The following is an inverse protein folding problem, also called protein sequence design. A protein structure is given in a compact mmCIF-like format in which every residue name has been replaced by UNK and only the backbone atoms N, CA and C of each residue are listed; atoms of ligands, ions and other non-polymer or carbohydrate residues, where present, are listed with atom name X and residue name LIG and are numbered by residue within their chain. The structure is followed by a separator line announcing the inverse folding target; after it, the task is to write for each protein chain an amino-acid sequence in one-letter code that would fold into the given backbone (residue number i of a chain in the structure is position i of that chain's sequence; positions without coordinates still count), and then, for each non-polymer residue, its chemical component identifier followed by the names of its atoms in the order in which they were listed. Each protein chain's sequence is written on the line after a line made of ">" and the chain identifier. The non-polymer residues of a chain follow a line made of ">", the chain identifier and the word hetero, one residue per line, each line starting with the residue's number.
data_IF_885359587147
#
_entry.id   IF_885359587147
#
_cell.length_a   1.000
_cell.length_b   1.000
_cell.length_c   1.000
_cell.angle_alpha   90.00
_cell.angle_beta   90.00
_cell.angle_gamma   90.00
#
_symmetry.space_group_name_H-M   'P 1'
#
loop_
_entity.id
_entity.type
_entity.pdbx_description
1 polymer ?
#
# COMPACT_ATOMS: atom_id res chain seq x y z
N UNK A 1 -49.57 73.54 22.54
CA UNK A 1 -49.08 73.91 21.50
C UNK A 1 -48.09 72.43 21.02
N UNK A 2 -48.49 71.19 20.74
CA UNK A 2 -47.42 70.06 20.86
C UNK A 2 -47.84 69.34 19.88
N UNK A 3 -46.96 69.43 19.08
CA UNK A 3 -46.21 68.77 17.53
C UNK A 3 -46.66 67.13 17.73
N UNK A 4 -47.72 66.45 16.89
CA UNK A 4 -47.66 65.22 17.25
C UNK A 4 -46.86 64.43 16.20
N UNK A 5 -45.27 63.74 16.47
CA UNK A 5 -44.65 62.60 15.65
C UNK A 5 -45.55 62.23 15.20
N UNK A 6 -45.58 61.70 14.11
CA UNK A 6 -46.27 60.81 13.81
C UNK A 6 -45.55 59.24 13.27
N UNK A 7 -45.79 58.42 13.68
CA UNK A 7 -44.76 56.88 13.28
C UNK A 7 -44.84 56.55 12.24
N UNK A 8 -43.10 56.16 11.43
CA UNK A 8 -42.83 55.76 10.05
C UNK A 8 -43.58 54.48 9.75
N UNK A 9 -44.16 54.13 9.08
CA UNK A 9 -44.68 53.00 8.58
C UNK A 9 -43.66 51.90 8.61
N UNK A 10 -44.35 50.95 8.75
CA UNK A 10 -43.72 49.98 8.76
C UNK A 10 -43.01 49.54 6.89
N UNK A 11 -43.63 49.53 6.49
CA UNK A 11 -43.14 49.67 4.68
C UNK A 11 -42.04 50.99 4.61
N UNK A 12 -42.01 51.91 5.34
CA UNK A 12 -40.89 53.12 4.74
C UNK A 12 -39.61 52.23 5.57
N UNK A 13 -40.07 52.06 7.10
CA UNK A 13 -38.81 51.56 7.85
C UNK A 13 -38.21 50.30 7.05
N UNK A 14 -38.72 49.17 6.61
CA UNK A 14 -38.19 48.47 5.49
C UNK A 14 -37.80 48.80 4.39
N UNK A 15 -38.24 49.97 4.17
CA UNK A 15 -37.15 50.58 2.25
C UNK A 15 -36.09 51.41 2.69
N UNK A 16 -35.75 51.72 4.49
CA UNK A 16 -34.68 52.51 4.93
C UNK A 16 -34.03 51.38 4.88
N UNK A 17 -34.48 50.27 5.59
CA UNK A 17 -33.29 48.99 6.06
C UNK A 17 -32.74 48.57 4.56
N UNK A 18 -33.97 48.18 3.52
CA UNK A 18 -32.87 47.43 1.76
C UNK A 18 -32.23 48.98 1.82
N UNK A 19 -31.96 49.97 1.60
CA UNK A 19 -31.42 51.14 1.28
C UNK A 19 -30.07 51.14 2.26
N UNK A 20 -30.01 51.08 3.57
CA UNK A 20 -28.91 50.69 4.21
C UNK A 20 -28.17 49.70 4.06
N UNK A 21 -28.74 48.33 3.39
CA UNK A 21 -27.71 47.71 2.84
C UNK A 21 -27.08 47.73 1.66
N UNK A 22 -27.79 48.62 0.71
CA UNK A 22 -27.29 49.09 -0.87
C UNK A 22 -26.30 49.78 -0.47
N UNK A 23 -25.94 50.59 0.30
CA UNK A 23 -24.72 51.91 0.52
C UNK A 23 -23.68 50.58 1.40
N UNK A 24 -23.62 49.32 1.80
CA UNK A 24 -23.02 48.78 2.73
C UNK A 24 -21.35 48.14 1.94
N UNK A 25 -20.29 49.39 2.64
CA UNK A 25 -19.09 48.84 1.81
C UNK A 25 -18.39 47.61 2.03
N UNK A 26 -18.09 46.55 1.68
CA UNK A 26 -18.17 45.17 1.64
C UNK A 26 -16.57 44.70 0.91
N UNK A 27 -15.71 43.96 1.03
CA UNK A 27 -14.60 43.62 0.95
C UNK A 27 -14.96 42.74 -0.08
N UNK A 28 -14.67 41.85 -0.90
CA UNK A 28 -15.04 40.91 -2.38
C UNK A 28 -13.98 40.18 -2.72
N UNK A 29 -13.70 39.10 -3.27
CA UNK A 29 -13.30 38.37 -4.12
C UNK A 29 -13.80 37.63 -5.18
N UNK A 30 -13.23 37.17 -6.34
CA UNK A 30 -13.91 36.66 -7.18
C UNK A 30 -12.86 35.74 -8.17
N UNK A 31 -13.67 34.54 -7.99
CA UNK A 31 -12.75 33.13 -8.63
C UNK A 31 -12.02 33.10 -9.65
N UNK A 32 -12.25 33.72 -10.94
CA UNK A 32 -12.53 33.63 -12.23
C UNK A 32 -12.46 35.11 -12.87
N UNK A 33 -11.30 35.30 -13.66
CA UNK A 33 -11.44 36.97 -14.18
C UNK A 33 -12.32 36.96 -15.21
N UNK A 34 -13.02 36.14 -16.01
CA UNK A 34 -13.67 35.99 -17.20
C UNK A 34 -14.18 34.65 -17.79
N UNK A 35 -15.53 34.24 -17.56
CA UNK A 35 -15.90 33.06 -18.20
C UNK A 35 -17.60 33.76 -17.53
N UNK A 36 -18.19 32.55 -17.99
CA UNK A 36 -19.33 32.01 -17.44
C UNK A 36 -19.36 31.66 -15.66
N UNK A 37 -19.94 32.36 -14.76
CA UNK A 37 -20.19 31.50 -13.79
C UNK A 37 -19.04 33.03 -12.61
N UNK A 38 -18.67 33.64 -13.26
CA UNK A 38 -18.03 34.59 -12.33
C UNK A 38 -18.91 35.36 -11.61
N UNK A 39 -18.95 35.67 -10.31
CA UNK A 39 -18.89 36.44 -9.20
C UNK A 39 -18.53 37.11 -8.25
N UNK A 40 -18.77 37.80 -8.02
CA UNK A 40 -18.00 38.64 -6.92
C UNK A 40 -19.28 37.88 -5.42
N UNK A 41 -18.29 37.27 -4.26
CA UNK A 41 -19.06 37.35 -2.94
C UNK A 41 -17.97 38.31 -2.21
N UNK A 42 -19.09 37.95 -0.99
CA UNK A 42 -18.49 38.88 0.23
C UNK A 42 -17.53 38.03 1.08
N UNK A 43 -16.10 38.66 1.44
CA UNK A 43 -14.99 38.31 1.97
C UNK A 43 -15.02 38.91 3.04
N UNK A 44 -15.75 38.31 4.37
CA UNK A 44 -15.84 38.49 5.63
C UNK A 44 -14.31 38.48 6.13
N UNK A 45 -13.57 39.34 5.54
CA UNK A 45 -11.59 39.57 6.64
C UNK A 45 -12.44 39.37 8.22
N UNK A 46 -11.86 38.37 8.62
CA UNK A 46 -11.94 37.94 9.82
C UNK A 46 -11.01 39.64 10.52
N UNK A 47 -11.65 40.27 11.11
CA UNK A 47 -10.89 41.57 11.90
C UNK A 47 -10.12 40.82 12.89
N UNK A 48 -8.78 40.92 12.64
CA UNK A 48 -7.80 40.51 13.81
C UNK A 48 -8.67 40.84 14.63
N UNK A 49 -8.62 40.27 16.03
CA UNK A 49 -9.59 40.47 17.08
C UNK A 49 -8.28 41.57 17.37
N UNK A 50 -8.91 42.81 18.09
CA UNK A 50 -7.54 44.19 18.22
C UNK A 50 -7.58 43.17 19.51
N UNK A 51 -6.41 42.98 20.04
CA UNK A 51 -5.91 42.31 21.68
C UNK A 51 -6.76 43.01 22.28
N UNK A 52 -7.52 42.29 23.60
CA UNK A 52 -8.08 43.20 24.67
C UNK A 52 -6.59 43.48 25.06
N UNK A 53 -6.93 44.73 25.28
CA UNK A 53 -5.73 44.96 26.48
C UNK A 53 -5.12 44.45 28.09
N UNK A 54 -4.80 43.32 27.80
CA UNK A 54 -3.98 42.61 28.98
C UNK A 54 -2.71 42.86 28.61
N UNK A 55 -2.45 43.15 29.58
CA UNK A 55 -0.45 43.65 29.47
C UNK A 55 -0.05 42.73 29.11
N UNK A 56 0.66 42.46 27.82
CA UNK A 56 1.59 41.99 27.32
C UNK A 56 2.62 43.05 26.81
N UNK A 57 3.84 42.22 27.21
CA UNK A 57 5.07 43.45 26.56
C UNK A 57 4.62 43.72 25.16
N UNK A 58 5.01 44.86 25.23
CA UNK A 58 5.05 45.08 23.19
C UNK A 58 6.07 44.07 22.25
N UNK A 59 5.56 42.87 21.67
CA UNK A 59 6.06 42.09 21.12
C UNK A 59 6.14 42.97 19.70
N UNK A 60 7.40 43.03 18.95
CA UNK A 60 7.64 43.81 18.09
C UNK A 60 7.23 42.71 16.82
N UNK A 61 6.40 43.63 15.61
CA UNK A 61 5.83 42.86 14.45
C UNK A 61 7.01 41.51 14.07
N UNK A 62 8.23 42.11 13.80
CA UNK A 62 9.17 41.05 13.83
C UNK A 62 8.99 39.61 14.70
N UNK A 63 8.38 39.84 16.05
CA UNK A 63 8.64 38.68 17.13
C UNK A 63 7.49 37.56 16.85
N UNK A 64 6.00 38.71 16.03
CA UNK A 64 4.85 38.03 15.75
C UNK A 64 5.25 36.92 14.88
N UNK A 65 6.06 37.44 13.66
CA UNK A 65 6.51 36.85 12.82
C UNK A 65 7.09 35.76 13.17
N UNK A 66 8.35 36.09 13.95
CA UNK A 66 9.13 34.65 14.27
C UNK A 66 8.54 33.52 14.86
N UNK A 67 7.77 33.74 16.10
CA UNK A 67 6.84 33.11 16.49
C UNK A 67 6.10 31.97 15.50
N UNK A 68 5.72 32.88 14.88
CA UNK A 68 4.33 32.41 13.17
C UNK A 68 4.90 31.27 12.49
N UNK A 69 6.17 31.71 12.14
CA UNK A 69 7.24 30.79 11.79
C UNK A 69 7.63 29.74 12.12
N UNK A 70 8.45 29.85 13.76
CA UNK A 70 8.42 28.83 14.36
C UNK A 70 7.56 27.88 15.01
N UNK A 71 6.18 28.36 15.07
CA UNK A 71 5.16 27.34 15.09
C UNK A 71 4.67 26.61 13.91
N UNK A 72 4.64 26.78 12.69
CA UNK A 72 4.71 26.53 11.52
C UNK A 72 5.90 25.05 11.22
N UNK A 73 7.26 25.86 11.66
CA UNK A 73 7.84 25.22 11.37
C UNK A 73 8.00 23.88 12.68
N UNK A 74 7.89 23.70 13.69
CA UNK A 74 7.42 23.08 14.80
C UNK A 74 5.79 22.05 14.42
N UNK A 75 5.21 22.42 13.31
CA UNK A 75 3.84 21.61 13.16
C UNK A 75 4.74 20.21 12.57
N UNK A 76 5.22 21.04 11.39
CA UNK A 76 6.03 20.28 10.58
C UNK A 76 6.90 19.68 10.52
N UNK A 77 8.19 19.70 11.38
CA UNK A 77 8.60 18.68 11.84
C UNK A 77 7.71 17.77 12.94
N UNK A 78 7.03 18.20 13.98
CA UNK A 78 6.18 17.21 14.54
C UNK A 78 5.23 16.20 13.77
N UNK A 79 4.86 16.53 12.41
CA UNK A 79 4.39 16.11 10.97
C UNK A 79 5.26 14.81 10.66
N UNK A 80 6.29 15.68 10.35
CA UNK A 80 8.02 14.91 9.87
C UNK A 80 8.40 13.42 10.43
N UNK A 81 8.65 13.54 11.84
CA UNK A 81 8.63 12.45 13.28
C UNK A 81 7.73 11.89 12.96
N UNK A 82 6.47 12.07 13.16
CA UNK A 82 5.34 11.47 12.85
C UNK A 82 4.76 10.43 11.79
N UNK A 83 5.50 10.76 10.36
CA UNK A 83 6.00 10.03 9.66
C UNK A 83 6.87 9.34 9.73
N UNK A 84 8.43 9.24 10.08
CA UNK A 84 9.24 9.07 10.16
C UNK A 84 9.51 7.68 11.17
N UNK A 85 8.59 8.09 12.10
CA UNK A 85 8.43 7.12 12.97
C UNK A 85 7.60 5.76 12.53
N UNK A 86 6.75 6.38 11.66
CA UNK A 86 6.12 4.81 10.72
C UNK A 86 6.83 4.50 10.21
N UNK A 87 8.44 4.52 9.40
CA UNK A 87 9.10 3.77 8.52
C UNK A 87 10.56 3.13 10.03
N UNK A 88 10.20 2.05 10.02
CA UNK A 88 11.41 1.57 10.76
C UNK A 88 13.29 1.82 10.71
N UNK A 89 13.50 2.55 11.32
CA UNK A 89 14.97 3.67 11.17
C UNK A 89 15.71 1.81 10.68
N UNK A 90 16.27 1.69 9.29
CA UNK A 90 17.12 0.51 9.22
C UNK A 90 18.55 0.80 9.24
N UNK A 91 19.02 0.92 10.67
CA UNK A 91 20.25 0.55 10.99
C UNK A 91 21.07 2.35 11.35
N UNK A 92 22.08 2.31 12.32
CA UNK A 92 22.80 3.10 12.87
C UNK A 92 23.51 3.89 12.13
N UNK A 93 23.26 4.02 11.03
CA UNK A 93 23.58 4.54 9.86
C UNK A 93 22.30 5.72 9.18
N UNK A 94 21.71 6.79 9.85
CA UNK A 94 20.74 7.56 8.72
C UNK A 94 20.89 7.74 7.43
N UNK A 95 22.11 7.54 6.75
CA UNK A 95 22.72 8.62 5.85
C UNK A 95 22.66 7.92 4.38
N UNK A 96 22.15 6.56 4.22
CA UNK A 96 22.19 6.03 2.93
C UNK A 96 20.77 4.67 2.77
N UNK A 97 19.87 5.58 2.20
CA UNK A 97 18.88 4.54 1.69
C UNK A 97 19.83 3.43 0.92
N UNK A 98 19.96 2.05 1.20
CA UNK A 98 20.33 1.11 0.09
C UNK A 98 19.93 1.16 -1.31
N UNK A 99 20.45 1.29 -2.23
CA UNK A 99 20.76 1.82 -3.68
C UNK A 99 19.18 0.70 -4.18
N UNK A 100 19.06 -0.76 -3.49
CA UNK A 100 18.30 -1.28 -3.84
C UNK A 100 16.69 -0.72 -3.61
N UNK A 101 16.81 -0.28 -2.42
CA UNK A 101 15.27 -0.14 -1.80
C UNK A 101 14.86 1.41 -2.92
N UNK A 102 16.07 2.40 -2.73
CA UNK A 102 15.61 3.41 -3.80
C UNK A 102 14.74 2.84 -5.38
N UNK A 103 15.58 1.73 -5.73
CA UNK A 103 15.20 1.06 -7.07
C UNK A 103 13.68 0.48 -6.85
N UNK A 104 13.74 0.04 -5.85
CA UNK A 104 11.88 -1.03 -5.53
C UNK A 104 10.77 0.21 -4.95
N UNK A 105 11.41 1.24 -4.70
CA UNK A 105 9.98 1.94 -4.27
C UNK A 105 9.13 1.33 -3.02
N UNK A 106 10.02 0.72 -2.68
CA UNK A 106 9.30 -0.05 -1.31
C UNK A 106 8.90 0.99 -0.04
N UNK A 107 9.64 1.64 0.35
CA UNK A 107 9.24 3.14 1.18
C UNK A 107 8.12 4.00 0.67
N UNK A 108 8.05 4.11 -0.61
CA UNK A 108 6.82 5.33 -1.00
C UNK A 108 5.27 4.03 -1.01
N UNK A 109 5.81 2.89 -1.33
CA UNK A 109 4.73 1.81 -1.77
C UNK A 109 4.19 1.10 0.13
N UNK A 110 4.74 1.05 0.68
CA UNK A 110 4.55 1.36 2.11
C UNK A 110 4.03 2.52 2.89
N UNK A 111 4.32 3.59 2.46
CA UNK A 111 4.38 4.63 3.46
C UNK A 111 2.94 4.82 3.85
N UNK A 112 2.66 5.29 5.51
CA UNK A 112 1.41 5.17 6.15
C UNK A 112 1.23 4.36 6.80
N UNK A 113 1.99 2.58 6.56
CA UNK A 113 0.97 1.60 6.27
C UNK A 113 2.07 1.49 7.71
N UNK A 114 1.30 0.26 9.13
CA UNK A 114 2.26 0.06 9.91
C UNK A 114 3.33 -1.44 9.52
N UNK A 115 4.56 -1.13 9.51
CA UNK A 115 5.31 -2.03 8.82
C UNK A 115 5.15 -3.50 9.53
N UNK A 116 5.45 -3.44 10.62
CA UNK A 116 5.23 -4.89 11.29
C UNK A 116 4.12 -5.37 11.22
N UNK A 117 2.36 -4.74 10.77
CA UNK A 117 1.51 -5.50 10.48
C UNK A 117 1.68 -5.79 9.23
N UNK A 118 2.58 -5.19 7.92
CA UNK A 118 2.46 -5.76 6.24
C UNK A 118 3.92 -6.69 6.79
N UNK A 119 4.96 -6.43 7.60
CA UNK A 119 5.35 -7.87 7.42
C UNK A 119 4.84 -8.95 7.57
N UNK A 120 3.70 -9.33 8.61
CA UNK A 120 2.93 -10.42 8.41
C UNK A 120 2.15 -11.36 7.41
N UNK A 121 1.82 -10.15 6.53
CA UNK A 121 1.57 -10.82 5.41
C UNK A 121 2.40 -12.04 4.58
N UNK A 122 3.78 -11.51 5.20
CA UNK A 122 4.29 -12.34 4.40
C UNK A 122 5.00 -13.52 4.86
N UNK A 123 4.32 -13.82 6.26
CA UNK A 123 5.27 -14.68 7.14
C UNK A 123 5.08 -16.28 6.81
N UNK A 124 5.48 -17.28 7.03
CA UNK A 124 4.93 -18.41 6.37
C UNK A 124 3.34 -19.13 6.76
N UNK A 125 3.16 -19.54 6.20
CA UNK A 125 1.82 -19.64 5.93
C UNK A 125 1.33 -21.37 7.22
N UNK A 126 0.35 -20.98 8.18
CA UNK A 126 0.56 -22.50 9.35
C UNK A 126 -0.70 -23.80 7.97
N UNK A 127 -0.01 -24.54 7.83
CA UNK A 127 -0.94 -25.85 6.86
C UNK A 127 -2.04 -25.98 7.77
N UNK A 128 -2.58 -25.87 9.16
CA UNK A 128 -3.48 -26.19 9.43
C UNK A 128 -4.83 -24.73 9.40
N UNK A 129 -4.79 -23.48 9.36
CA UNK A 129 -5.12 -22.53 9.11
C UNK A 129 -5.27 -22.36 7.78
N UNK A 130 -4.37 -21.95 7.17
CA UNK A 130 -4.05 -21.94 5.60
C UNK A 130 -3.51 -22.76 4.90
N UNK A 131 -3.92 -24.14 4.31
CA UNK A 131 -3.48 -25.05 3.61
C UNK A 131 -3.30 -24.96 2.22
N UNK A 132 -4.37 -24.32 1.42
CA UNK A 132 -4.29 -23.56 0.21
C UNK A 132 -2.72 -22.76 -0.10
N UNK A 133 -2.18 -21.82 1.06
CA UNK A 133 -0.64 -21.18 1.07
C UNK A 133 -0.06 -22.37 1.53
N UNK A 134 -0.19 -23.16 2.69
CA UNK A 134 0.83 -24.19 2.64
C UNK A 134 1.51 -24.88 1.56
N UNK A 135 0.20 -25.39 0.74
CA UNK A 135 1.14 -25.78 -0.57
C UNK A 135 1.29 -24.83 -1.39
N UNK A 136 1.36 -23.40 -2.05
CA UNK A 136 1.69 -22.83 -2.74
C UNK A 136 3.38 -22.57 -2.24
N UNK A 137 3.68 -22.39 -0.92
CA UNK A 137 4.71 -22.15 -0.55
C UNK A 137 5.70 -23.36 -0.60
N UNK A 138 5.21 -24.64 -0.08
CA UNK A 138 6.16 -26.02 -0.26
C UNK A 138 5.77 -25.90 -1.86
N UNK A 139 5.27 -25.64 -3.07
CA UNK A 139 5.32 -25.51 -4.47
C UNK A 139 6.82 -25.35 -4.89
N UNK A 140 6.63 -23.86 -4.68
CA UNK A 140 7.79 -23.20 -4.94
C UNK A 140 9.25 -23.53 -4.47
N UNK A 141 8.99 -23.97 -3.31
CA UNK A 141 10.22 -25.08 -2.77
C UNK A 141 10.45 -25.83 -3.86
N UNK A 142 9.41 -27.21 -4.21
CA UNK A 142 9.77 -28.13 -5.02
C UNK A 142 9.93 -27.64 -6.68
N UNK A 143 9.83 -27.01 -6.65
CA UNK A 143 10.04 -26.18 -8.39
C UNK A 143 11.29 -25.67 -8.24
N UNK A 144 11.40 -25.39 -7.46
CA UNK A 144 13.33 -24.67 -7.44
C UNK A 144 14.17 -25.87 -6.73
N UNK A 145 13.76 -26.78 -5.76
CA UNK A 145 14.74 -27.73 -5.94
C UNK A 145 14.55 -28.84 -7.31
N UNK A 146 13.52 -29.20 -7.81
CA UNK A 146 13.49 -29.82 -9.36
C UNK A 146 14.16 -29.30 -10.29
N UNK A 147 14.07 -27.74 -10.55
CA UNK A 147 15.18 -26.98 -11.38
C UNK A 147 16.49 -27.45 -10.91
N UNK A 148 17.12 -27.22 -10.12
CA UNK A 148 18.74 -27.57 -9.42
C UNK A 148 18.91 -28.98 -9.74
N UNK A 149 18.05 -29.37 -9.23
CA UNK A 149 18.24 -31.36 -9.96
C UNK A 149 17.89 -31.10 -11.30
N UNK A 150 17.48 -30.76 -11.77
CA UNK A 150 17.51 -31.27 -13.32
C UNK A 150 18.56 -30.08 -13.68
N UNK A 151 19.02 -29.33 -13.72
CA UNK A 151 20.35 -28.61 -14.22
C UNK A 151 21.58 -29.04 -13.62
N UNK A 152 21.67 -29.53 -12.41
CA UNK A 152 22.98 -30.25 -11.89
C UNK A 152 23.11 -31.73 -12.22
N UNK A 153 22.06 -32.58 -12.66
CA UNK A 153 21.70 -33.91 -13.08
C UNK A 153 22.53 -33.73 -14.60
N UNK A 154 23.10 -33.09 -15.37
CA UNK A 154 23.16 -32.72 -16.53
C UNK A 154 21.44 -32.93 -18.01
N UNK A 155 20.66 -33.15 -17.19
CA UNK A 155 19.18 -33.33 -18.30
C UNK A 155 18.92 -32.23 -18.97
N UNK A 156 20.32 -31.02 -18.78
CA UNK A 156 20.32 -30.21 -19.75
C UNK A 156 21.27 -30.14 -20.67
N UNK A 157 21.37 -29.90 -21.90
CA UNK A 157 22.06 -30.04 -22.87
C UNK A 157 23.76 -28.82 -22.16
N UNK A 158 24.57 -29.61 -22.43
CA UNK A 158 26.22 -29.05 -22.15
C UNK A 158 26.20 -27.47 -22.83
N UNK A 159 25.71 -27.38 -24.26
CA UNK A 159 25.69 -26.31 -24.81
C UNK A 159 24.43 -25.43 -23.99
N UNK A 160 23.26 -25.99 -23.47
CA UNK A 160 22.45 -25.02 -22.43
C UNK A 160 23.02 -24.43 -21.32
N UNK A 161 23.91 -25.33 -20.56
CA UNK A 161 24.51 -25.35 -19.88
C UNK A 161 25.48 -23.73 -19.62
N UNK A 162 26.76 -24.17 -20.91
CA UNK A 162 27.11 -23.14 -21.00
C UNK A 162 26.77 -22.11 -21.17
N UNK A 163 25.72 -21.94 -21.85
CA UNK A 163 24.21 -20.60 -22.25
C UNK A 163 24.33 -19.95 -20.94
N UNK A 164 23.48 -20.72 -19.77
CA UNK A 164 23.33 -20.71 -18.94
C UNK A 164 24.72 -19.99 -17.95
N UNK A 165 25.61 -20.31 -17.81
CA UNK A 165 26.83 -20.15 -16.82
C UNK A 165 27.87 -19.37 -17.47
N UNK A 166 27.93 -19.25 -18.71
CA UNK A 166 28.70 -18.06 -19.39
C UNK A 166 28.72 -16.72 -19.37
N UNK A 167 29.99 -16.35 -18.91
CA UNK A 167 30.03 -14.98 -18.85
C UNK A 167 30.19 -13.79 -19.79
N UNK A 168 30.50 -14.22 -20.88
CA UNK A 168 30.96 -14.02 -22.22
C UNK A 168 30.31 -13.06 -23.16
N UNK A 169 28.59 -12.80 -22.79
CA UNK A 169 27.55 -12.31 -23.34
C UNK A 169 26.95 -11.37 -23.20
N UNK A 170 27.01 -10.49 -21.99
CA UNK A 170 26.36 -9.18 -21.30
C UNK A 170 24.77 -9.93 -21.38
N UNK A 171 24.33 -11.31 -20.77
CA UNK A 171 23.18 -11.31 -20.54
C UNK A 171 22.55 -10.83 -19.38
N UNK A 172 22.06 -9.95 -19.07
CA UNK A 172 21.03 -9.10 -18.81
C UNK A 172 20.72 -10.36 -17.70
N UNK A 173 21.10 -9.85 -16.35
CA UNK A 173 21.10 -10.52 -14.88
C UNK A 173 20.04 -11.71 -15.17
N UNK A 174 18.45 -11.68 -15.59
CA UNK A 174 17.75 -12.24 -16.30
C UNK A 174 17.49 -13.60 -16.87
N UNK A 175 18.85 -13.60 -17.74
CA UNK A 175 19.02 -15.16 -18.60
C UNK A 175 19.55 -16.22 -17.67
N UNK A 176 19.82 -15.71 -16.31
CA UNK A 176 20.55 -16.67 -15.13
C UNK A 176 19.60 -17.33 -14.12
N UNK A 177 18.52 -18.10 -14.31
CA UNK A 177 17.50 -18.30 -13.05
C UNK A 177 18.08 -18.91 -12.04
N UNK A 178 18.97 -20.11 -12.22
CA UNK A 178 19.71 -20.00 -11.29
C UNK A 178 21.04 -20.44 -11.03
N UNK A 179 21.39 -20.09 -10.25
CA UNK A 179 23.07 -20.19 -9.89
C UNK A 179 23.63 -21.26 -9.17
N UNK A 180 24.09 -22.68 -10.15
CA UNK A 180 24.10 -24.00 -9.26
C UNK A 180 25.23 -24.16 -8.52
N UNK A 181 26.03 -23.11 -8.65
CA UNK A 181 27.05 -23.06 -7.92
C UNK A 181 27.40 -22.75 -6.49
N UNK A 182 25.89 -21.99 -6.30
CA UNK A 182 25.67 -21.33 -4.44
C UNK A 182 25.57 -22.70 -3.54
N UNK A 183 26.22 -21.86 -2.61
CA UNK A 183 26.22 -23.05 -1.20
C UNK A 183 24.28 -23.03 -1.17
N UNK A 184 24.24 -24.12 -0.56
CA UNK A 184 23.06 -24.90 -0.13
C UNK A 184 22.30 -23.97 1.08
N UNK A 185 23.19 -23.22 2.03
CA UNK A 185 22.38 -22.31 2.65
C UNK A 185 21.80 -20.98 2.05
N UNK A 186 22.61 -20.45 1.09
CA UNK A 186 22.31 -19.29 0.01
C UNK A 186 20.70 -19.75 -0.47
N UNK A 187 20.64 -20.97 -1.49
CA UNK A 187 19.96 -22.12 -1.85
C UNK A 187 18.13 -21.39 -0.49
N UNK A 188 18.38 -21.99 0.55
CA UNK A 188 17.20 -22.25 1.11
C UNK A 188 16.63 -20.08 1.50
N UNK A 189 18.16 -19.47 1.95
CA UNK A 189 17.46 -18.30 1.96
C UNK A 189 16.69 -17.35 0.86
N UNK A 190 17.24 -18.01 -0.66
CA UNK A 190 16.24 -17.66 -1.95
C UNK A 190 14.91 -18.26 -1.19
N UNK A 191 14.87 -19.63 -1.73
CA UNK A 191 13.52 -20.16 -1.44
C UNK A 191 12.62 -19.12 -0.17
N UNK A 192 13.26 -19.11 0.56
CA UNK A 192 12.27 -18.73 1.80
C UNK A 192 12.13 -17.42 1.54
N UNK A 193 12.41 -16.44 0.74
CA UNK A 193 12.47 -14.86 0.28
C UNK A 193 10.81 -15.03 -0.84
N UNK A 194 11.22 -16.03 -1.76
CA UNK A 194 10.24 -16.76 -2.72
C UNK A 194 8.98 -16.74 -1.97
N UNK A 195 8.61 -17.88 -0.68
CA UNK A 195 7.86 -17.99 -0.03
C UNK A 195 7.30 -17.03 1.01
N UNK A 196 7.81 -16.28 0.92
CA UNK A 196 7.40 -14.63 1.96
C UNK A 196 7.15 -13.70 0.80
N UNK A 197 7.53 -13.99 -0.32
CA UNK A 197 7.06 -13.07 -1.49
C UNK A 197 5.30 -13.68 -1.88
N UNK A 198 5.07 -14.84 -2.09
CA UNK A 198 4.22 -15.71 -2.54
C UNK A 198 3.05 -14.93 -1.42
N UNK A 199 3.67 -15.72 0.02
CA UNK A 199 2.74 -15.64 1.20
C UNK A 199 2.06 -13.60 1.13
N UNK A 200 2.53 -13.12 1.16
CA UNK A 200 2.30 -11.91 0.68
C UNK A 200 1.65 -11.04 -0.31
N UNK A 201 1.99 -11.62 -1.72
CA UNK A 201 1.38 -11.08 -2.77
C UNK A 201 -0.18 -11.94 -2.46
N UNK A 202 -0.45 -13.17 -2.31
CA UNK A 202 -1.34 -13.79 -1.66
C UNK A 202 -2.19 -13.17 -1.05
N UNK A 203 -1.98 -13.02 0.17
CA UNK A 203 -2.63 -11.85 1.10
C UNK A 203 -2.82 -10.90 1.37
N UNK A 204 -2.01 -10.03 0.40
CA UNK A 204 -2.38 -8.96 0.30
C UNK A 204 -3.83 -8.54 -0.91
N UNK A 205 -3.90 -9.66 -1.46
CA UNK A 205 -4.99 -9.41 -2.80
C UNK A 205 -6.53 -10.12 -1.93
N UNK A 206 -6.22 -10.84 -1.16
CA UNK A 206 -7.74 -11.01 -0.33
C UNK A 206 -8.67 -9.63 0.12
N UNK A 207 -9.76 -9.65 -0.04
CA UNK A 207 -10.93 -8.90 0.09
C UNK A 207 -11.21 -9.04 1.74
N UNK A 208 -10.60 -9.44 2.81
CA UNK A 208 -10.87 -9.26 4.00
C UNK A 208 -9.66 -9.02 4.64
N UNK A 209 -8.86 -8.64 3.78
CA UNK A 209 -7.68 -7.99 4.07
C UNK A 209 -7.49 -6.76 5.28
N UNK A 210 -7.42 -6.14 6.32
CA UNK A 210 -7.68 -5.35 6.92
C UNK A 210 -6.73 -4.00 6.25
N UNK A 211 -5.25 -4.35 5.54
CA UNK A 211 -4.28 -3.92 5.09
C UNK A 211 -4.32 -3.28 3.65
N UNK A 212 -4.80 -2.24 3.57
CA UNK A 212 -5.20 -1.58 1.92
C UNK A 212 -3.78 -1.22 1.35
N UNK A 213 -3.02 -2.10 0.69
CA UNK A 213 -1.97 -2.04 0.11
C UNK A 213 -2.01 -1.60 -1.96
N UNK A 214 -1.51 -0.68 -2.08
CA UNK A 214 -1.99 0.60 -3.21
C UNK A 214 -1.49 -0.51 -4.20
N UNK A 215 -0.75 -1.71 -4.28
CA UNK A 215 -1.10 -2.46 -5.97
C UNK A 215 -2.36 -2.87 -6.43
N UNK A 216 -2.20 -3.27 -7.69
CA UNK A 216 -3.59 -3.84 -7.99
C UNK A 216 -2.90 -4.93 -8.76
N UNK A 217 -3.09 -6.46 -8.95
CA UNK A 217 -2.71 -7.46 -10.02
C UNK A 217 -3.58 -6.58 -11.33
N UNK A 218 -2.73 -6.74 -12.36
CA UNK A 218 -3.68 -6.50 -13.71
C UNK A 218 -4.37 -7.64 -14.01
N UNK A 219 -5.20 -8.04 -15.30
CA UNK A 219 -6.02 -9.37 -15.32
C UNK A 219 -5.79 -10.27 -15.56
N UNK A 220 -4.54 -10.51 -15.97
CA UNK A 220 -3.75 -11.63 -16.35
C UNK A 220 -3.06 -12.18 -15.11
N UNK A 221 -2.39 -11.65 -14.01
CA UNK A 221 -1.94 -11.59 -12.57
C UNK A 221 -3.04 -12.21 -11.83
N UNK A 222 -4.20 -12.06 -12.28
CA UNK A 222 -5.36 -12.24 -11.00
C UNK A 222 -6.11 -13.76 -11.66
N UNK A 223 -5.76 -14.02 -13.17
CA UNK A 223 -6.40 -14.66 -13.58
C UNK A 223 -5.56 -15.58 -13.38
N UNK A 224 -4.32 -15.18 -13.49
CA UNK A 224 -3.02 -16.85 -12.89
C UNK A 224 -3.16 -17.07 -11.41
N UNK A 225 -3.31 -16.42 -10.60
CA UNK A 225 -3.85 -17.03 -9.23
C UNK A 225 -4.86 -17.70 -9.15
N UNK A 226 -5.95 -17.09 -10.02
CA UNK A 226 -7.38 -17.85 -9.55
C UNK A 226 -7.19 -19.35 -10.28
N UNK A 227 -5.78 -19.57 -11.08
CA UNK A 227 -5.90 -20.81 -11.83
C UNK A 227 -5.18 -21.70 -10.49
N UNK A 228 -4.14 -20.81 -9.93
CA UNK A 228 -3.35 -21.49 -8.88
C UNK A 228 -3.99 -22.07 -7.62
N UNK A 229 -5.54 -21.37 -7.57
CA UNK A 229 -5.94 -22.06 -6.88
C UNK A 229 -7.04 -22.75 -6.86
N UNK A 230 -7.55 -22.46 -8.49
CA UNK A 230 -8.74 -23.82 -8.49
C UNK A 230 -7.49 -25.23 -8.44
N UNK A 231 -6.66 -25.54 -9.03
CA UNK A 231 -5.71 -26.08 -8.92
C UNK A 231 -5.15 -26.94 -7.54
N UNK A 232 -5.41 -26.05 -6.45
CA UNK A 232 -4.84 -26.11 -5.57
C UNK A 232 -5.49 -26.82 -4.71
N UNK A 233 -7.32 -26.41 -4.38
CA UNK A 233 -8.10 -26.75 -4.24
C UNK A 233 -8.10 -28.43 -4.64
N UNK A 234 -8.09 -28.97 -5.94
CA UNK A 234 -8.25 -30.07 -7.02
C UNK A 234 -7.38 -30.42 -5.88
N UNK A 235 -6.13 -30.54 -6.00
CA UNK A 235 -4.99 -31.46 -5.34
C UNK A 235 -5.23 -31.53 -3.50
N UNK A 236 -5.71 -30.51 -3.28
CA UNK A 236 -5.83 -30.49 -1.51
C UNK A 236 -6.79 -31.58 -1.36
N UNK A 237 -7.93 -31.54 -2.52
CA UNK A 237 -9.34 -32.61 -2.57
C UNK A 237 -8.84 -33.86 -2.97
N UNK A 238 -7.97 -34.40 -3.70
CA UNK A 238 -7.39 -35.27 -4.42
C UNK A 238 -6.67 -35.94 -2.81
N UNK A 239 -5.85 -34.89 -2.04
CA UNK A 239 -5.27 -36.01 -1.10
C UNK A 239 -5.80 -36.01 -0.33
N UNK A 240 -6.99 -35.95 0.04
CA UNK A 240 -7.59 -35.83 1.00
C UNK A 240 -8.58 -37.19 0.99
N UNK A 241 -8.51 -37.68 -0.18
CA UNK A 241 -9.35 -38.87 -0.76
C UNK A 241 -8.09 -39.77 -0.75
N UNK A 242 -7.42 -39.78 -0.49
CA UNK A 242 -6.34 -41.45 -0.70
C UNK A 242 -6.43 -42.03 0.39
N UNK A 243 -6.24 -43.67 0.56
CA UNK A 243 -6.48 -44.76 -1.06
C UNK A 243 -7.72 -45.88 -0.40
N UNK A 244 -8.95 -45.10 -0.34
CA UNK A 244 -9.94 -45.80 -0.09
C UNK A 244 -10.79 -45.98 -1.43
N UNK A 245 -10.26 -46.04 -2.56
CA UNK A 245 -11.10 -46.30 -3.62
C UNK A 245 -10.11 -46.99 -5.05
N UNK A 246 -9.82 -47.98 -4.68
CA UNK A 246 -9.73 -49.58 -5.18
C UNK A 246 -10.75 -50.08 -5.28
N UNK A 247 -11.92 -50.31 -6.03
CA UNK A 247 -12.76 -51.74 -5.74
C UNK A 247 -11.79 -52.77 -5.53
N UNK A 248 -12.16 -53.55 -5.00
CA UNK A 248 -11.24 -54.68 -4.76
C UNK A 248 -11.49 -55.95 -6.19
N UNK A 249 -10.25 -56.06 -6.77
CA UNK A 249 -10.47 -56.95 -7.60
C UNK A 249 -10.73 -58.18 -7.19
N UNK A 250 -12.40 -58.33 -7.51
CA UNK A 250 -12.51 -59.73 -6.93
C UNK A 250 -12.10 -60.74 -8.35
N UNK A 251 -10.82 -61.20 -7.58
CA UNK A 251 -10.74 -62.40 -9.13
C UNK A 251 -11.60 -63.69 -9.42
N UNK A 252 -11.84 -63.55 -10.52
CA UNK A 252 -12.91 -64.81 -11.02
C UNK A 252 -12.47 -66.15 -10.35
N UNK A 253 -13.11 -66.72 -9.39
CA UNK A 253 -12.60 -67.94 -8.66
C UNK A 253 -12.76 -68.23 -7.75
N UNK A 254 -13.87 -67.97 -7.18
CA UNK A 254 -15.09 -68.27 -5.66
C UNK A 254 -16.34 -68.41 -6.40
N UNK A 255 -16.85 -69.63 -7.11
CA UNK A 255 -17.88 -70.01 -7.37
C UNK A 255 -17.61 -71.14 -6.08
N UNK A 256 -18.92 -71.70 -5.26
CA UNK A 256 -18.73 -72.86 -4.60
C UNK A 256 -19.55 -73.87 -5.87
N UNK A 257 -18.90 -75.21 -5.64
CA UNK A 257 -19.16 -76.36 -6.64
C UNK A 257 -20.61 -76.87 -5.50
N UNK A 258 -21.51 -77.26 -6.33
CA UNK A 258 -22.54 -77.47 -6.04
C UNK A 258 -22.34 -79.23 -4.72
#
# INVERSE_FOLDING_TARGET
>A
MAARIAPISAAQAHAYARARLANRIVSCQRFFTSRAGSHFFEVTCAAQPSPPALSATPQTPAERIRAHVNQALQEREAAAELANSQVPSLGAHPTEVSPWLELTRWPEYLQGQDLTTVALLGNLPNPAQEPLLALFSASVERLIQQAYQTIWSGQINEFDQVQINTFFREPGVWNRPIQIHLRPKTYRQYCQVWQWLICFAYRSTQADQPIQLCHQLNTAQLAALDQMEEYGRQFLALRAKGPESQPAFKRPGDQPNP
#
